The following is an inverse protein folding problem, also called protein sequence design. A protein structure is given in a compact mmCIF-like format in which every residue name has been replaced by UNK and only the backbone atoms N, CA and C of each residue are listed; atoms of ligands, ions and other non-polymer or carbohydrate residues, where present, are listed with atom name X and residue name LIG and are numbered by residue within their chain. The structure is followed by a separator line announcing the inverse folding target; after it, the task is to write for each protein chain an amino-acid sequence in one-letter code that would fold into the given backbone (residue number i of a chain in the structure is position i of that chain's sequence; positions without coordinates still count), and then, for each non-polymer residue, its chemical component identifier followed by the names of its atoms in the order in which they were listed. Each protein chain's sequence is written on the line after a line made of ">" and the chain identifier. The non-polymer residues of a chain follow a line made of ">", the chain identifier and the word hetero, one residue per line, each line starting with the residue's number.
data_IF_401622889914
#
_entry.id   IF_401622889914
#
_cell.length_a   1.000
_cell.length_b   1.000
_cell.length_c   1.000
_cell.angle_alpha   90.00
_cell.angle_beta   90.00
_cell.angle_gamma   90.00
#
_symmetry.space_group_name_H-M   'P 1'
#
loop_
_entity.id
_entity.type
_entity.pdbx_description
1 polymer ?
#
# COMPACT_ATOMS: atom_id res chain seq x y z
N UNK A 1 -6.53 -11.90 0.21
CA UNK A 1 -5.93 -12.78 -0.82
C UNK A 1 -5.85 -12.49 -2.01
N UNK A 2 -5.12 -12.64 -3.33
CA UNK A 2 -5.73 -12.79 -4.23
C UNK A 2 -4.10 -12.53 -5.28
N UNK A 3 -4.22 -13.43 -6.59
CA UNK A 3 -3.04 -13.12 -7.48
C UNK A 3 -3.89 -12.69 -8.65
N UNK A 4 -3.35 -11.64 -9.05
CA UNK A 4 -3.93 -11.12 -10.91
C UNK A 4 -2.31 -11.15 -11.73
N UNK A 5 -2.54 -11.20 -13.01
CA UNK A 5 -1.59 -10.74 -13.90
C UNK A 5 -0.47 -9.88 -13.85
N UNK A 6 -1.18 -8.63 -12.76
CA UNK A 6 0.24 -7.51 -12.45
C UNK A 6 0.11 -7.44 -11.09
N UNK A 7 -0.09 -8.31 -10.13
CA UNK A 7 -0.24 -7.78 -8.84
C UNK A 7 -0.95 -8.78 -8.21
N UNK A 8 0.06 -9.26 -6.71
CA UNK A 8 -0.09 -10.38 -6.12
C UNK A 8 -0.54 -9.98 -4.68
N UNK A 9 -1.96 -9.96 -4.09
CA UNK A 9 -2.11 -9.45 -2.80
C UNK A 9 -1.93 -10.04 -1.47
N UNK A 10 -1.61 -9.97 -0.47
CA UNK A 10 -0.90 -10.35 1.24
C UNK A 10 -1.74 -9.67 1.92
N UNK A 11 -2.42 -10.10 2.94
CA UNK A 11 -2.07 -9.38 4.42
C UNK A 11 -1.21 -9.70 4.91
N UNK A 12 -0.80 -8.35 5.31
CA UNK A 12 0.68 -8.83 6.25
C UNK A 12 0.46 -8.69 8.04
N UNK A 13 1.23 -9.20 8.17
CA UNK A 13 1.26 -9.24 10.14
C UNK A 13 2.20 -8.53 10.76
N UNK A 14 1.99 -8.00 11.54
CA UNK A 14 2.38 -7.02 12.23
C UNK A 14 3.41 -8.27 13.75
N UNK A 15 4.47 -7.45 14.14
CA UNK A 15 5.21 -8.22 15.29
C UNK A 15 4.69 -8.42 16.20
N UNK A 16 3.53 -8.04 16.84
CA UNK A 16 2.32 -8.75 17.53
C UNK A 16 1.50 -9.90 17.49
N UNK A 17 2.31 -10.10 15.79
CA UNK A 17 1.00 -11.57 15.50
C UNK A 17 -0.57 -10.93 14.89
N UNK A 18 -0.28 -9.35 14.95
CA UNK A 18 -1.87 -9.06 14.21
C UNK A 18 -2.26 -9.15 13.12
N UNK A 19 -2.78 -9.11 12.46
CA UNK A 19 -3.41 -8.90 11.28
C UNK A 19 -3.11 -6.96 10.83
N UNK A 20 -2.10 -6.29 9.78
CA UNK A 20 -1.89 -5.18 10.30
C UNK A 20 -1.94 -4.84 8.33
N UNK A 21 -2.98 -4.51 7.77
CA UNK A 21 -3.58 -4.05 6.44
C UNK A 21 -2.87 -5.42 5.27
N UNK A 22 -2.92 -4.82 4.41
CA UNK A 22 -2.46 -5.49 3.10
C UNK A 22 -1.45 -5.35 2.35
N UNK A 23 -0.35 -5.65 1.77
CA UNK A 23 0.55 -5.52 0.70
C UNK A 23 0.06 -5.52 -0.24
N UNK A 24 0.22 -5.33 -1.82
CA UNK A 24 0.54 -5.63 -2.39
C UNK A 24 1.88 -6.11 -3.57
N UNK A 25 2.37 -7.15 -3.85
CA UNK A 25 3.91 -7.24 -4.56
C UNK A 25 3.47 -7.20 -6.00
N UNK A 26 4.23 -6.50 -6.71
CA UNK A 26 4.24 -6.81 -7.89
C UNK A 26 4.74 -8.26 -8.81
N UNK A 27 3.99 -8.80 -9.79
CA UNK A 27 3.36 -10.22 -9.54
C UNK A 27 5.37 -10.90 -10.58
N UNK A 28 5.67 -10.19 -10.80
CA UNK A 28 6.66 -10.33 -11.93
C UNK A 28 7.64 -10.15 -10.99
N UNK A 29 8.11 -9.57 -9.91
CA UNK A 29 9.08 -9.36 -9.54
C UNK A 29 9.10 -10.54 -8.30
N UNK A 30 8.38 -10.75 -8.07
CA UNK A 30 8.07 -12.03 -7.19
C UNK A 30 9.05 -13.31 -8.04
N UNK A 31 10.29 -13.68 -7.04
CA UNK A 31 11.30 -15.03 -7.92
C UNK A 31 11.00 -16.32 -6.85
N UNK A 32 10.33 -16.04 -5.43
CA UNK A 32 10.42 -17.17 -4.69
C UNK A 32 9.23 -16.91 -3.52
N UNK A 33 8.00 -18.00 -3.53
CA UNK A 33 7.40 -18.19 -1.87
C UNK A 33 8.15 -19.29 -1.28
N UNK A 34 8.50 -19.27 0.06
CA UNK A 34 8.36 -20.17 0.70
C UNK A 34 7.62 -20.51 1.98
N UNK A 35 7.18 -21.65 2.09
CA UNK A 35 6.70 -22.13 3.48
C UNK A 35 7.14 -22.03 4.42
N UNK A 36 6.46 -21.43 5.72
CA UNK A 36 7.51 -21.15 7.46
C UNK A 36 7.77 -22.86 7.60
N UNK A 37 9.07 -23.28 7.66
CA UNK A 37 9.48 -24.86 7.98
C UNK A 37 9.20 -24.80 9.48
N UNK A 38 8.36 -25.65 10.12
CA UNK A 38 8.06 -26.14 11.22
C UNK A 38 6.86 -25.43 12.09
N UNK A 39 5.99 -25.12 11.30
CA UNK A 39 4.72 -24.68 11.62
C UNK A 39 4.74 -23.15 12.40
N UNK A 40 3.88 -22.36 11.34
CA UNK A 40 3.97 -21.01 11.66
C UNK A 40 3.12 -20.77 13.14
N UNK A 41 3.43 -19.96 14.14
CA UNK A 41 3.27 -19.18 15.43
C UNK A 41 2.01 -18.11 14.41
N UNK A 42 2.19 -17.47 13.82
CA UNK A 42 1.65 -16.48 13.09
C UNK A 42 0.00 -17.01 12.88
N UNK A 43 -0.04 -17.92 12.02
CA UNK A 43 -0.76 -18.87 11.62
C UNK A 43 -1.97 -19.58 12.77
N UNK A 44 -1.21 -19.76 13.68
CA UNK A 44 -1.76 -20.55 15.01
C UNK A 44 -2.51 -19.69 16.27
N UNK A 45 -1.70 -18.38 16.20
CA UNK A 45 -2.04 -17.03 16.64
C UNK A 45 -3.44 -16.62 15.69
N UNK A 46 -3.25 -16.22 14.77
CA UNK A 46 -4.35 -15.88 13.57
C UNK A 46 -5.85 -16.41 14.04
N UNK A 47 -5.64 -18.17 13.84
CA UNK A 47 -6.54 -19.03 13.80
C UNK A 47 -7.64 -19.11 15.37
N UNK A 48 -6.40 -19.02 16.31
CA UNK A 48 -6.92 -18.72 17.85
C UNK A 48 -7.99 -17.39 17.99
N UNK A 49 -7.42 -16.43 17.31
CA UNK A 49 -8.34 -14.78 16.78
C UNK A 49 -9.28 -14.80 16.17
N UNK A 50 -9.77 -16.16 15.62
CA UNK A 50 -10.72 -16.59 14.43
C UNK A 50 -10.15 -15.30 13.09
N UNK A 51 -8.99 -15.11 12.90
CA UNK A 51 -8.82 -14.33 11.95
C UNK A 51 -7.73 -14.95 10.78
N UNK A 52 -7.92 -16.11 11.03
CA UNK A 52 -7.43 -17.03 10.04
C UNK A 52 -8.32 -17.69 9.16
N UNK A 53 -8.48 -17.93 7.64
CA UNK A 53 -7.45 -17.44 6.67
C UNK A 53 -8.13 -15.76 6.81
N UNK A 54 -6.88 -14.72 6.70
CA UNK A 54 -6.95 -13.30 5.71
C UNK A 54 -8.31 -13.35 5.16
N UNK A 55 -9.37 -12.24 5.51
CA UNK A 55 -10.04 -11.67 4.44
C UNK A 55 -9.50 -11.25 3.75
N UNK A 56 -9.73 -10.95 2.21
CA UNK A 56 -9.31 -10.10 1.22
C UNK A 56 -10.41 -8.97 1.34
N UNK A 57 -9.95 -7.70 1.23
CA UNK A 57 -10.98 -6.83 0.40
C UNK A 57 -12.03 -7.06 -0.50
N UNK A 58 -13.07 -7.39 -0.88
CA UNK A 58 -13.69 -7.58 -1.67
C UNK A 58 -13.36 -6.68 -3.21
N UNK A 59 -13.07 -7.72 -4.17
CA UNK A 59 -13.02 -7.12 -5.63
C UNK A 59 -11.69 -6.35 -6.04
N UNK A 60 -10.74 -6.59 -5.35
CA UNK A 60 -9.55 -5.90 -5.49
C UNK A 60 -8.68 -6.22 -6.70
N UNK A 61 -8.70 -4.97 -8.05
CA UNK A 61 -8.44 -5.14 -9.21
C UNK A 61 -6.89 -5.54 -9.21
N UNK A 62 -6.35 -6.53 -9.35
CA UNK A 62 -5.03 -7.17 -9.71
C UNK A 62 -4.37 -6.99 -10.74
N UNK A 63 -5.21 -6.82 -12.07
CA UNK A 63 -4.70 -6.43 -13.07
C UNK A 63 -3.65 -5.41 -13.97
N UNK A 64 -4.41 -4.46 -12.86
CA UNK A 64 -3.79 -2.85 -13.52
C UNK A 64 -3.81 -2.00 -12.39
N UNK A 65 -2.14 -1.87 -12.43
CA UNK A 65 -2.05 -0.54 -11.39
C UNK A 65 -2.93 0.36 -10.87
N UNK A 66 -3.58 1.07 -11.82
CA UNK A 66 -4.66 2.42 -11.91
C UNK A 66 -5.71 1.72 -10.96
N UNK A 67 -6.04 1.13 -11.15
CA UNK A 67 -7.51 0.34 -10.35
C UNK A 67 -6.99 -0.13 -9.24
N UNK A 68 -5.84 -1.16 -8.80
CA UNK A 68 -5.06 -1.25 -7.74
C UNK A 68 -5.17 -0.07 -6.69
N UNK A 69 -4.40 0.66 -7.07
CA UNK A 69 -4.52 1.80 -6.51
C UNK A 69 -5.76 2.89 -5.62
N UNK A 70 -6.30 3.02 -7.08
CA UNK A 70 -8.10 3.48 -6.57
C UNK A 70 -8.70 2.49 -5.51
N UNK A 71 -8.66 1.36 -5.92
CA UNK A 71 -9.55 0.55 -5.00
C UNK A 71 -8.67 0.42 -3.32
N UNK A 72 -7.35 0.98 -3.04
CA UNK A 72 -6.89 1.30 -2.27
C UNK A 72 -7.05 2.28 -1.38
N UNK A 73 -7.01 3.46 -2.00
CA UNK A 73 -7.71 4.66 -1.86
C UNK A 73 -8.95 4.82 -0.98
N UNK A 74 -9.80 3.80 -1.63
CA UNK A 74 -11.26 3.74 -1.13
C UNK A 74 -10.94 3.14 0.21
N UNK A 75 -10.38 2.03 0.27
CA UNK A 75 -10.33 1.54 2.00
C UNK A 75 -9.32 1.96 3.25
N UNK A 76 -8.72 3.25 2.58
CA UNK A 76 -7.71 3.36 3.83
C UNK A 76 -6.95 5.22 3.26
N UNK A 77 -7.10 5.57 4.25
CA UNK A 77 -6.85 7.31 3.78
C UNK A 77 -5.22 7.85 2.67
N UNK A 78 -4.23 6.79 3.17
CA UNK A 78 -2.95 7.05 2.72
C UNK A 78 -2.77 5.58 1.99
N UNK A 79 -1.62 5.66 1.26
CA UNK A 79 -0.86 4.56 0.74
C UNK A 79 0.41 4.36 0.75
N UNK A 80 0.98 3.45 1.02
CA UNK A 80 2.47 3.50 1.11
C UNK A 80 2.85 2.94 -0.02
N UNK A 81 3.93 3.87 -0.96
CA UNK A 81 4.75 3.63 -2.38
C UNK A 81 5.57 2.93 -2.22
N UNK A 82 6.31 1.78 -2.48
CA UNK A 82 7.44 1.54 -3.03
C UNK A 82 8.02 1.55 -4.08
N UNK A 83 9.65 1.39 -4.29
CA UNK A 83 10.44 1.04 -5.92
C UNK A 83 11.42 0.91 -5.52
N UNK A 84 12.04 -0.21 -6.34
CA UNK A 84 13.02 -1.08 -6.78
C UNK A 84 14.65 -0.26 -6.97
N UNK A 85 14.08 0.83 -7.95
CA UNK A 85 15.50 1.19 -8.83
C UNK A 85 16.48 2.15 -7.93
N UNK A 86 15.48 2.80 -6.43
CA UNK A 86 16.67 3.99 -5.87
C UNK A 86 16.99 3.45 -4.67
N UNK A 87 15.86 3.36 -3.95
CA UNK A 87 16.15 2.73 -2.76
C UNK A 87 14.91 1.49 -2.21
N UNK A 88 15.14 0.41 -2.07
CA UNK A 88 13.88 -0.29 -1.71
C UNK A 88 13.30 -0.55 -0.66
N UNK A 89 14.11 -0.26 0.72
CA UNK A 89 13.71 0.53 2.03
C UNK A 89 12.96 1.64 2.36
N UNK A 90 12.87 2.73 1.30
CA UNK A 90 12.41 3.65 0.97
C UNK A 90 11.20 3.44 0.82
N UNK A 91 10.10 4.15 1.24
CA UNK A 91 8.49 4.46 1.26
C UNK A 91 8.34 5.99 1.12
N UNK A 92 7.09 5.90 0.37
CA UNK A 92 6.67 7.05 0.25
C UNK A 92 5.11 7.12 0.78
N UNK A 93 4.63 7.83 1.55
CA UNK A 93 3.19 7.54 2.35
C UNK A 93 2.13 9.05 2.12
N UNK A 94 1.86 8.69 1.60
CA UNK A 94 0.59 9.79 1.04
C UNK A 94 -0.42 9.79 0.89
N UNK A 95 -1.50 10.66 0.47
CA UNK A 95 -2.99 10.72 -0.15
C UNK A 95 -2.63 10.77 -1.61
N UNK A 96 -3.36 9.91 -2.47
CA UNK A 96 -3.88 9.90 -4.19
C UNK A 96 -4.53 11.85 -4.09
N UNK A 97 -3.62 12.26 -4.73
CA UNK A 97 -4.45 13.62 -5.43
C UNK A 97 -5.27 14.04 -6.80
N UNK A 98 -4.41 13.56 -7.56
CA UNK A 98 -4.74 13.31 -9.32
C UNK A 98 -4.34 11.63 -9.47
N UNK A 99 -5.18 11.50 -10.42
CA UNK A 99 -5.04 10.03 -11.19
C UNK A 99 -5.36 10.89 -12.75
N UNK A 100 -3.37 9.82 -13.68
CA UNK A 100 -4.03 9.68 -14.98
C UNK A 100 -3.69 8.08 -15.46
N UNK A 101 -3.17 8.14 -16.44
CA UNK A 101 -3.37 6.54 -17.46
C UNK A 101 -2.13 5.95 -17.24
N UNK A 102 -1.21 6.54 -16.61
CA UNK A 102 -0.18 6.13 -16.43
C UNK A 102 1.04 6.40 -15.09
N UNK A 103 0.20 7.11 -14.63
CA UNK A 103 0.76 7.70 -13.28
C UNK A 103 -0.42 8.36 -11.65
N UNK A 104 -0.11 8.58 -10.85
CA UNK A 104 -0.53 9.06 -10.14
C UNK A 104 0.30 10.11 -9.03
N UNK A 105 -0.63 11.06 -9.20
CA UNK A 105 -0.25 12.07 -8.26
C UNK A 105 -0.40 12.38 -6.68
N UNK A 106 0.74 11.79 -5.60
CA UNK A 106 0.87 11.70 -4.37
C UNK A 106 0.98 12.97 -3.60
N UNK A 107 0.23 13.44 -2.41
CA UNK A 107 0.37 14.05 -1.81
C UNK A 107 0.80 13.29 -0.43
N UNK A 108 2.15 13.85 -0.44
CA UNK A 108 3.20 12.74 0.66
C UNK A 108 3.05 13.85 1.92
N UNK A 109 3.37 12.51 3.01
CA UNK A 109 3.05 12.89 4.39
C UNK A 109 4.83 12.81 5.35
N UNK A 110 5.44 13.74 6.16
CA UNK A 110 6.43 13.32 6.19
C UNK A 110 6.47 12.47 7.65
N UNK A 111 7.32 11.62 8.16
CA UNK A 111 7.43 10.80 9.50
C UNK A 111 6.74 11.81 10.79
N UNK A 112 6.81 13.32 10.34
CA UNK A 112 6.48 14.12 11.45
C UNK A 112 5.15 14.35 11.52
N UNK A 113 4.49 13.73 10.69
CA UNK A 113 3.05 14.11 10.17
C UNK A 113 2.30 15.27 9.82
N UNK A 114 3.14 15.49 8.72
CA UNK A 114 3.29 16.81 8.04
C UNK A 114 3.69 16.71 6.77
N UNK A 115 2.59 17.12 5.84
CA UNK A 115 2.14 17.11 4.76
C UNK A 115 3.56 17.93 3.97
N UNK A 116 3.54 17.47 3.03
CA UNK A 116 4.38 18.21 2.24
C UNK A 116 4.16 19.35 1.31
N UNK A 117 4.63 20.03 0.60
CA UNK A 117 4.16 21.23 0.16
C UNK A 117 4.15 21.01 -1.32
N UNK A 118 4.60 20.16 -1.69
CA UNK A 118 5.01 19.69 -3.58
C UNK A 118 3.95 18.48 -3.31
N UNK A 119 3.69 18.13 -4.67
CA UNK A 119 3.21 16.76 -5.13
C UNK A 119 4.26 15.92 -6.32
N UNK A 120 4.37 14.77 -5.48
CA UNK A 120 5.08 13.70 -6.26
C UNK A 120 4.31 13.22 -7.64
N UNK A 121 4.85 13.01 -8.08
CA UNK A 121 4.44 12.05 -9.76
C UNK A 121 4.81 10.64 -9.63
N UNK A 122 4.11 9.45 -9.71
CA UNK A 122 4.69 8.31 -9.36
C UNK A 122 4.00 7.49 -10.52
N UNK A 123 5.11 6.89 -11.47
CA UNK A 123 4.46 6.56 -12.49
C UNK A 123 4.47 5.08 -12.30
N UNK A 124 2.73 4.10 -12.56
CA UNK A 124 2.40 2.62 -12.76
C UNK A 124 3.73 1.84 -12.77
N UNK A 125 4.79 1.84 -13.58
CA UNK A 125 5.40 1.07 -14.08
C UNK A 125 6.97 0.95 -12.91
N UNK A 126 7.37 2.03 -12.34
CA UNK A 126 8.31 2.14 -11.19
C UNK A 126 7.45 1.57 -9.98
N UNK A 127 6.09 1.48 -9.66
CA UNK A 127 6.30 1.05 -8.49
C UNK A 127 6.15 -0.80 -8.22
N UNK A 128 6.80 -1.29 -7.30
CA UNK A 128 6.53 -2.66 -7.03
C UNK A 128 6.18 -2.72 -6.22
N UNK A 129 5.96 -2.26 -5.04
CA UNK A 129 4.76 -2.43 -3.84
C UNK A 129 4.00 -1.60 -3.44
N UNK A 130 2.91 -2.12 -2.57
CA UNK A 130 1.61 -0.74 -2.34
C UNK A 130 1.36 -1.36 -0.76
N UNK A 131 1.25 -0.52 0.03
CA UNK A 131 0.54 -1.12 1.29
C UNK A 131 -0.46 -0.50 1.56
N UNK A 132 -1.25 -0.88 2.25
CA UNK A 132 -2.54 0.01 2.87
C UNK A 132 -3.25 -0.18 4.00
N UNK A 133 -3.66 0.59 5.35
CA UNK A 133 -4.25 -0.55 6.21
C UNK A 133 -3.59 -0.64 6.90
N UNK A 134 -1.99 -0.52 7.48
CA UNK A 134 -0.88 -1.26 8.34
C UNK A 134 -1.72 0.53 9.04
N UNK A 135 -0.70 -0.28 10.48
CA UNK A 135 -0.90 0.78 11.92
C UNK A 135 -0.10 1.97 12.08
N UNK A 136 0.94 2.01 10.96
CA UNK A 136 2.14 3.47 10.89
C UNK A 136 1.63 4.33 10.10
N UNK A 137 0.65 3.86 9.03
CA UNK A 137 0.42 5.12 7.85
C UNK A 137 -1.36 5.26 8.77
N UNK A 138 -1.75 4.44 9.41
CA UNK A 138 -3.17 4.87 10.28
C UNK A 138 -2.83 5.95 11.02
N UNK A 139 -1.50 5.76 11.92
CA UNK A 139 -0.85 6.84 12.76
C UNK A 139 -1.32 8.61 12.22
N UNK A 140 -0.20 8.34 11.09
CA UNK A 140 0.21 8.95 10.44
C UNK A 140 -1.39 10.15 9.82
N UNK A 141 -2.25 9.71 9.75
CA UNK A 141 -3.51 10.19 8.83
C UNK A 141 -4.16 10.70 10.42
N UNK A 142 -3.96 9.83 11.51
CA UNK A 142 -4.86 10.74 12.74
C UNK A 142 -4.66 11.78 12.88
N UNK A 143 -3.11 11.58 13.20
CA UNK A 143 -2.36 13.29 12.98
C UNK A 143 -1.90 14.27 12.19
N UNK A 144 -2.10 13.51 10.92
CA UNK A 144 -2.14 14.64 10.10
C UNK A 144 -2.93 15.33 9.23
N UNK A 145 -3.91 14.68 9.47
CA UNK A 145 -5.49 14.90 9.02
C UNK A 145 -5.52 15.40 7.88
N UNK A 146 -6.65 16.18 7.59
CA UNK A 146 -6.18 15.97 6.05
C UNK A 146 -5.35 17.14 4.78
N UNK A 147 -5.14 16.73 3.93
CA UNK A 147 -4.00 17.20 3.24
C UNK A 147 -4.68 18.68 2.62
N UNK A 148 -3.50 19.53 2.18
CA UNK A 148 -4.26 20.90 1.51
C UNK A 148 -4.43 20.81 0.24
N UNK A 149 -5.50 20.90 0.26
CA UNK A 149 -6.30 21.13 -1.35
C UNK A 149 -5.12 21.07 -2.56
N UNK A 150 -5.94 20.31 -3.52
CA UNK A 150 -4.79 20.14 -4.65
C UNK A 150 -4.88 21.33 -5.92
N UNK A 151 -4.20 22.15 -5.65
CA UNK A 151 -4.53 22.90 -6.85
C UNK A 151 -3.40 22.45 -8.16
N UNK A 152 -4.20 22.06 -9.36
CA UNK A 152 -2.91 21.79 -10.39
C UNK A 152 -2.82 23.29 -10.84
N UNK A 153 -1.69 22.78 -11.04
CA UNK A 153 -0.64 23.90 -11.54
C UNK A 153 -1.23 24.49 -12.93
N UNK A 154 -1.91 25.80 -13.28
CA UNK A 154 -2.48 26.49 -14.39
C UNK A 154 -1.42 26.20 -15.08
N UNK A 155 -1.28 25.63 -16.44
CA UNK A 155 -0.22 24.94 -17.26
C UNK A 155 0.07 26.30 -18.09
N UNK A 156 1.52 26.63 -17.45
CA UNK A 156 2.34 27.59 -17.80
C UNK A 156 3.16 27.06 -19.71
#
# INVERSE_FOLDING_TARGET
>A
MGVGRKWTLLASIAEDLALDGYVALRTRDIARVGAPVGGDVSTRVLAARQQWPPSAPKSVPLDRTGALLRRFADVAPLLSLYTETDDPDECFVGKPVRWADTEVCLREISPAARWEDTVSVWRYREITRVEVGDGYAAALAEVGGEPPPYAPDAER
#
